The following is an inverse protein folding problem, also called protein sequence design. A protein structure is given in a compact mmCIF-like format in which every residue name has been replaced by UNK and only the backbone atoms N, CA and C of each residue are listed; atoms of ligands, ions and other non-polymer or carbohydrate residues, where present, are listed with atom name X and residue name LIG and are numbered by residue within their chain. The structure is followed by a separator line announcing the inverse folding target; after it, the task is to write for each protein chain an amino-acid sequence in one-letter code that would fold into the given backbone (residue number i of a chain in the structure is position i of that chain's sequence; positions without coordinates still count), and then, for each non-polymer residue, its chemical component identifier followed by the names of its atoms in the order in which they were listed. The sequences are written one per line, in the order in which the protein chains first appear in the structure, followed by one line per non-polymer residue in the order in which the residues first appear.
data_IF_443676590706
#
_entry.id   IF_443676590706
#
_cell.length_a   1.000
_cell.length_b   1.000
_cell.length_c   1.000
_cell.angle_alpha   90.00
_cell.angle_beta   90.00
_cell.angle_gamma   90.00
#
_symmetry.space_group_name_H-M   'P 1'
#
loop_
_entity.id
_entity.type
_entity.pdbx_description
1 polymer ?
#
# COMPACT_ATOMS: atom_id res chain seq x y z
N UNK A 1 1.19 -11.80 -9.43
CA UNK A 1 1.82 -12.76 -8.23
C UNK A 1 2.90 -12.33 -8.12
N UNK A 2 3.14 -12.55 -6.27
CA UNK A 2 4.44 -11.74 -5.76
C UNK A 2 5.08 -12.84 -5.92
N UNK A 3 6.18 -12.43 -5.72
CA UNK A 3 7.64 -13.37 -5.51
C UNK A 3 8.28 -12.49 -4.86
N UNK A 4 9.03 -12.78 -3.18
CA UNK A 4 10.40 -12.58 -2.51
C UNK A 4 10.89 -13.79 -2.31
N UNK A 5 12.21 -13.55 -2.42
CA UNK A 5 13.27 -14.49 -2.55
C UNK A 5 14.53 -13.89 -1.99
N UNK A 6 14.61 -14.72 -0.91
CA UNK A 6 15.60 -14.98 -0.20
C UNK A 6 16.59 -13.26 0.11
N UNK A 7 15.19 -12.40 0.56
CA UNK A 7 16.02 -10.99 0.48
C UNK A 7 16.58 -10.77 1.88
N UNK A 8 17.28 -10.13 1.97
CA UNK A 8 17.98 -9.57 3.19
C UNK A 8 18.18 -7.68 3.43
N UNK A 9 17.35 -7.33 4.15
CA UNK A 9 17.09 -6.14 4.45
C UNK A 9 17.96 -5.50 5.92
N UNK A 10 18.42 -4.35 5.71
CA UNK A 10 19.01 -3.51 7.00
C UNK A 10 18.45 -2.45 7.41
N UNK A 11 18.67 -1.27 8.92
CA UNK A 11 18.30 -0.32 9.15
C UNK A 11 19.96 -0.07 10.11
N UNK A 12 20.46 1.06 9.09
CA UNK A 12 21.83 0.82 9.73
C UNK A 12 22.74 -0.21 9.79
N UNK A 13 22.93 -0.67 11.12
CA UNK A 13 23.81 -2.48 11.21
C UNK A 13 22.61 -3.02 11.91
N UNK A 14 21.33 -2.61 11.76
CA UNK A 14 20.35 -4.33 12.37
C UNK A 14 19.62 -4.39 11.13
N UNK A 15 20.04 -5.62 11.38
CA UNK A 15 19.63 -7.11 10.10
C UNK A 15 18.40 -7.14 10.53
N UNK A 16 17.41 -6.32 9.75
CA UNK A 16 16.19 -6.69 9.84
C UNK A 16 14.66 -7.57 9.49
N UNK A 17 15.97 -8.39 8.16
CA UNK A 17 15.07 -9.28 7.22
C UNK A 17 16.35 -9.96 7.04
N UNK A 18 16.21 -11.22 7.00
CA UNK A 18 17.25 -12.38 7.14
C UNK A 18 16.69 -13.42 5.78
N UNK A 19 17.08 -13.54 4.71
CA UNK A 19 17.25 -14.49 3.35
C UNK A 19 15.91 -14.48 3.89
N UNK A 20 14.94 -13.85 3.67
CA UNK A 20 13.40 -14.15 4.14
C UNK A 20 12.65 -14.24 2.42
N UNK A 21 11.74 -15.50 2.21
CA UNK A 21 11.10 -15.73 1.01
C UNK A 21 9.45 -16.10 1.27
N UNK A 22 8.84 -15.53 0.34
CA UNK A 22 7.32 -15.75 0.41
C UNK A 22 6.90 -15.28 -1.14
N UNK A 23 5.61 -16.26 -1.59
CA UNK A 23 5.27 -15.71 -2.23
C UNK A 23 3.54 -15.84 -1.90
N UNK A 24 3.05 -14.50 -2.91
CA UNK A 24 1.41 -14.17 -2.86
C UNK A 24 0.90 -13.88 -3.98
N UNK A 25 0.00 -15.22 -4.38
CA UNK A 25 -0.99 -15.71 -5.73
C UNK A 25 -1.83 -14.79 -5.61
N UNK A 26 -2.23 -14.45 -7.09
CA UNK A 26 -3.37 -13.87 -7.77
C UNK A 26 -4.60 -14.23 -7.11
N UNK A 27 -5.34 -12.88 -6.75
CA UNK A 27 -7.04 -13.31 -6.21
C UNK A 27 -6.70 -14.55 -4.63
N UNK A 28 -5.73 -14.96 -4.10
CA UNK A 28 -5.90 -14.53 -2.48
C UNK A 28 -5.45 -14.40 -1.39
N UNK A 29 -5.94 -14.17 -0.54
CA UNK A 29 -5.39 -13.67 0.83
C UNK A 29 -4.20 -13.96 1.40
N UNK A 30 -3.08 -13.65 1.06
CA UNK A 30 -2.19 -14.24 1.85
C UNK A 30 -1.70 -13.17 3.54
N UNK A 31 -1.48 -13.88 4.21
CA UNK A 31 -1.21 -13.51 5.71
C UNK A 31 0.13 -13.02 6.07
N UNK A 32 0.80 -12.71 6.29
CA UNK A 32 2.21 -12.48 7.18
C UNK A 32 1.93 -11.99 9.02
N UNK A 33 2.03 -13.01 9.27
CA UNK A 33 2.00 -13.02 11.14
C UNK A 33 3.27 -13.30 12.22
N UNK A 34 3.09 -12.69 12.92
CA UNK A 34 4.03 -12.42 13.79
C UNK A 34 4.76 -11.48 14.27
N UNK A 35 5.33 -11.55 15.73
CA UNK A 35 5.49 -10.41 17.14
C UNK A 35 5.76 -9.38 16.34
N UNK A 36 5.33 -8.27 17.06
CA UNK A 36 5.85 -6.97 17.09
C UNK A 36 7.28 -6.89 17.22
N UNK A 37 8.01 -6.28 16.26
CA UNK A 37 9.71 -5.94 15.72
C UNK A 37 10.20 -7.27 14.74
N UNK A 38 9.41 -8.37 14.30
CA UNK A 38 9.93 -9.36 13.25
C UNK A 38 9.78 -9.37 12.17
N UNK A 39 9.69 -7.98 11.73
CA UNK A 39 10.21 -7.35 10.38
C UNK A 39 9.19 -7.65 9.48
N UNK A 40 8.06 -7.35 9.56
CA UNK A 40 6.71 -8.16 8.69
C UNK A 40 6.68 -5.86 7.99
N UNK A 41 6.46 -5.05 9.14
CA UNK A 41 6.31 -3.82 8.32
C UNK A 41 7.49 -3.59 7.39
N UNK A 42 9.04 -4.14 7.65
CA UNK A 42 9.88 -3.86 6.70
C UNK A 42 9.59 -4.57 5.63
N UNK A 43 9.18 -6.14 5.40
CA UNK A 43 9.01 -6.55 4.21
C UNK A 43 7.92 -5.64 3.66
N UNK A 44 6.57 -5.37 4.03
CA UNK A 44 5.97 -4.55 3.00
C UNK A 44 6.71 -3.31 2.81
N UNK A 45 7.48 -2.80 3.40
CA UNK A 45 8.42 -1.31 2.95
C UNK A 45 9.21 -1.95 2.02
N UNK A 46 9.94 -3.07 2.26
CA UNK A 46 10.85 -3.61 0.78
C UNK A 46 9.72 -3.33 -0.73
N UNK A 47 8.50 -4.22 -0.12
CA UNK A 47 8.08 -4.30 -1.68
C UNK A 47 7.96 -3.42 -2.42
N UNK A 48 7.06 -2.41 -1.46
CA UNK A 48 7.05 -0.87 -2.26
C UNK A 48 8.09 -0.41 -2.53
N UNK A 49 8.99 -0.66 -2.20
CA UNK A 49 10.16 0.50 -2.68
C UNK A 49 10.77 0.96 -1.40
N UNK A 50 10.04 0.81 -0.80
CA UNK A 50 10.16 2.50 0.43
C UNK A 50 11.28 2.07 1.55
N UNK A 51 12.27 0.61 1.43
CA UNK A 51 13.40 0.63 2.19
C UNK A 51 13.81 -0.27 1.17
N UNK A 52 15.47 0.24 0.99
CA UNK A 52 15.89 -1.38 0.28
C UNK A 52 16.52 -2.45 0.56
N UNK A 53 16.74 -3.85 -0.33
CA UNK A 53 16.91 -4.28 -0.02
C UNK A 53 18.32 -4.59 -0.18
N UNK A 54 19.53 -5.50 0.69
CA UNK A 54 20.88 -5.65 0.45
C UNK A 54 21.13 -6.81 -0.78
N UNK A 55 20.19 -7.90 -0.81
CA UNK A 55 20.40 -8.90 -1.24
C UNK A 55 18.97 -9.43 -1.28
N UNK A 56 18.91 -10.57 -2.43
CA UNK A 56 17.84 -11.58 -2.81
C UNK A 56 17.17 -10.82 -4.32
N UNK A 57 15.77 -11.13 -4.16
CA UNK A 57 14.77 -10.51 -5.56
C UNK A 57 13.40 -10.00 -5.15
N UNK A 58 12.51 -9.17 -5.64
CA UNK A 58 11.17 -9.03 -5.12
C UNK A 58 10.57 -9.02 -6.88
N UNK A 59 9.69 -9.63 -7.36
CA UNK A 59 9.00 -9.96 -8.78
C UNK A 59 7.51 -9.34 -7.88
N UNK A 60 7.20 -9.12 -9.36
CA UNK A 60 5.59 -8.64 -9.21
C UNK A 60 5.20 -8.71 -10.83
N UNK A 61 4.33 -10.20 -11.04
CA UNK A 61 3.55 -10.47 -12.31
C UNK A 61 5.13 -10.40 -13.32
N UNK A 62 5.85 -11.24 -13.23
CA UNK A 62 7.52 -11.31 -13.76
C UNK A 62 8.40 -10.16 -13.87
N UNK A 63 7.71 -9.29 -13.46
CA UNK A 63 8.50 -8.19 -13.17
C UNK A 63 9.40 -7.59 -12.26
N UNK A 64 10.82 -7.83 -11.91
CA UNK A 64 11.91 -7.43 -10.78
C UNK A 64 11.41 -5.79 -10.25
N UNK A 65 11.09 -6.18 -9.54
CA UNK A 65 10.97 -4.67 -8.82
C UNK A 65 11.91 -3.51 -8.07
N UNK A 66 13.32 -4.58 -7.99
CA UNK A 66 14.31 -4.12 -7.19
C UNK A 66 15.07 -2.39 -7.44
N UNK A 67 15.01 -2.20 -8.34
CA UNK A 67 15.42 -1.43 -8.66
C UNK A 67 14.49 -0.27 -8.95
N UNK A 68 13.34 -0.47 -9.26
CA UNK A 68 12.19 0.65 -9.15
C UNK A 68 12.42 1.72 -7.69
N UNK A 69 11.74 2.59 -8.32
CA UNK A 69 11.92 3.69 -7.38
C UNK A 69 10.18 3.09 -6.95
N UNK A 70 9.80 3.81 -5.48
CA UNK A 70 8.52 3.46 -4.95
C UNK A 70 7.25 4.30 -5.98
N UNK A 71 7.25 5.21 -6.27
CA UNK A 71 6.28 5.83 -7.65
C UNK A 71 6.27 4.65 -8.88
N UNK A 72 7.68 4.25 -9.41
CA UNK A 72 7.10 3.51 -10.54
C UNK A 72 6.65 2.17 -10.08
N UNK A 73 6.86 1.59 -8.64
CA UNK A 73 6.03 0.38 -8.38
C UNK A 73 4.70 0.52 -8.21
N UNK A 74 4.38 2.26 -7.78
CA UNK A 74 2.95 1.98 -7.48
C UNK A 74 1.98 2.10 -9.07
N UNK A 75 2.84 2.48 -10.35
CA UNK A 75 2.71 2.51 -10.93
C UNK A 75 2.53 1.18 -11.97
N UNK A 76 2.92 -0.05 -11.24
CA UNK A 76 2.59 -1.50 -11.48
C UNK A 76 1.45 -2.04 -11.27
N UNK A 77 0.85 -1.21 -10.00
CA UNK A 77 -0.35 -2.02 -9.09
C UNK A 77 0.01 -2.15 -8.30
N UNK A 78 1.20 -2.01 -7.49
CA UNK A 78 1.53 -2.38 -6.35
C UNK A 78 0.56 -0.41 -5.08
N UNK A 79 -0.17 -1.54 -3.97
CA UNK A 79 -0.43 -0.23 -3.36
C UNK A 79 -0.49 -0.72 -1.86
N UNK A 80 -0.04 0.54 -0.79
CA UNK A 80 0.07 0.10 0.49
C UNK A 80 -0.66 0.42 1.68
N UNK A 81 -1.24 0.15 2.18
CA UNK A 81 -2.11 0.86 3.55
C UNK A 81 -1.04 0.76 5.01
N UNK A 82 -0.36 1.89 4.86
CA UNK A 82 -0.20 1.66 6.36
C UNK A 82 -0.52 1.74 7.41
N UNK A 83 -0.12 1.03 8.61
CA UNK A 83 -0.17 0.55 9.84
C UNK A 83 -1.49 1.78 10.49
N UNK A 84 -0.37 3.10 10.34
CA UNK A 84 -0.86 4.12 10.68
C UNK A 84 -1.75 5.29 10.17
N UNK A 85 -2.62 4.41 9.13
CA UNK A 85 -3.71 4.94 8.12
C UNK A 85 -3.12 5.65 7.18
N UNK A 86 -1.85 7.30 7.93
CA UNK A 86 -1.51 8.12 7.32
C UNK A 86 -2.14 9.08 6.19
N UNK A 87 -3.46 9.51 6.54
CA UNK A 87 -4.66 10.15 5.84
C UNK A 87 -3.97 11.45 5.56
N UNK A 88 -3.97 12.41 5.06
CA UNK A 88 -3.91 14.20 5.58
C UNK A 88 -5.24 14.54 6.04
N UNK A 89 -5.01 14.78 7.62
CA UNK A 89 -6.03 15.05 8.84
C UNK A 89 -6.88 16.90 7.79
N UNK A 90 -6.01 17.48 7.20
CA UNK A 90 -6.67 18.98 7.12
C UNK A 90 -7.37 18.71 5.58
N UNK A 91 -7.48 17.57 4.55
CA UNK A 91 -7.68 17.60 3.15
C UNK A 91 -9.03 16.96 3.83
N UNK A 92 -10.27 17.08 3.07
CA UNK A 92 -11.63 16.62 3.07
C UNK A 92 -11.25 14.56 2.71
N UNK A 93 -12.40 13.98 2.83
CA UNK A 93 -12.47 12.92 2.40
C UNK A 93 -12.30 12.47 0.67
N UNK A 94 -13.30 13.81 0.35
CA UNK A 94 -13.01 13.42 -1.37
C UNK A 94 -11.64 13.91 -1.68
N UNK A 95 -10.57 15.21 -1.41
CA UNK A 95 -9.37 15.13 -1.78
C UNK A 95 -8.66 13.99 -1.12
N UNK A 96 -8.76 13.26 0.04
CA UNK A 96 -7.91 12.41 0.56
C UNK A 96 -7.99 11.42 -0.39
N UNK A 97 -8.79 10.81 -1.12
CA UNK A 97 -9.13 10.09 -2.13
C UNK A 97 -8.44 10.68 -3.19
N UNK A 98 -8.93 11.40 -3.92
CA UNK A 98 -7.63 12.38 -4.85
C UNK A 98 -6.33 12.18 -5.04
N UNK A 99 -5.83 11.57 -4.09
CA UNK A 99 -4.57 12.20 -3.33
C UNK A 99 -3.86 10.66 -4.34
N UNK A 100 -4.96 9.79 -4.35
CA UNK A 100 -4.63 8.55 -4.55
C UNK A 100 -4.90 8.19 -5.85
N UNK A 101 -5.25 9.06 -6.66
CA UNK A 101 -4.56 9.27 -8.27
C UNK A 101 -3.71 9.48 -9.28
N UNK A 102 -2.38 9.46 -8.30
CA UNK A 102 -1.36 9.95 -8.55
C UNK A 102 -0.88 9.21 -9.55
N UNK A 103 -0.38 7.94 -9.39
CA UNK A 103 -0.45 6.76 -10.57
C UNK A 103 -0.81 6.36 -11.89
N UNK A 104 -2.12 7.17 -11.83
CA UNK A 104 -3.45 7.23 -13.09
C UNK A 104 -3.09 8.39 -14.27
N UNK A 105 -3.53 7.75 -15.70
CA UNK A 105 -3.75 8.67 -16.27
C UNK A 105 -4.70 9.56 -15.73
N UNK A 106 -4.42 10.43 -16.82
CA UNK A 106 -6.11 11.41 -16.19
C UNK A 106 -7.28 11.60 -16.47
N UNK A 107 -7.59 10.35 -17.71
CA UNK A 107 -9.00 10.26 -17.89
C UNK A 107 -9.66 8.94 -16.71
N UNK A 108 -8.50 8.50 -16.05
CA UNK A 108 -9.12 7.83 -15.62
C UNK A 108 -9.16 8.17 -13.78
N UNK A 109 -9.03 9.16 -13.32
CA UNK A 109 -8.79 10.01 -12.16
C UNK A 109 -9.96 10.65 -11.62
N UNK A 110 -11.29 9.38 -11.37
CA UNK A 110 -12.52 9.54 -10.66
C UNK A 110 -12.26 8.79 -9.62
N UNK A 111 -12.86 8.70 -8.54
CA UNK A 111 -13.04 7.96 -7.37
C UNK A 111 -14.58 6.63 -8.18
N UNK A 112 -14.01 5.77 -8.20
CA UNK A 112 -14.81 4.28 -8.64
C UNK A 112 -16.40 4.22 -7.42
N UNK A 113 -17.19 3.98 -8.25
CA UNK A 113 -18.56 3.85 -7.36
C UNK A 113 -18.57 2.52 -6.63
N UNK A 114 -17.85 2.04 -6.72
CA UNK A 114 -17.38 0.59 -5.89
C UNK A 114 -16.77 1.30 -4.54
N UNK A 115 -16.20 1.89 -4.48
CA UNK A 115 -15.78 2.47 -3.26
C UNK A 115 -16.76 2.87 -2.12
N UNK A 116 -17.46 3.61 -2.88
CA UNK A 116 -19.05 4.09 -1.97
C UNK A 116 -20.08 3.14 -1.56
N UNK A 117 -19.52 1.51 -2.75
CA UNK A 117 -20.61 0.58 -2.08
C UNK A 117 -19.75 -0.01 -0.88
N UNK A 118 -18.41 -0.35 -0.79
CA UNK A 118 -17.80 -0.76 0.24
C UNK A 118 -18.14 -0.36 1.39
N UNK A 119 -18.01 1.16 1.27
CA UNK A 119 -17.64 2.23 2.83
C UNK A 119 -18.84 3.39 2.54
N UNK A 120 -19.56 3.03 2.23
CA UNK A 120 -21.05 4.10 2.49
C UNK A 120 -20.44 5.15 3.36
N UNK A 121 -20.42 5.35 4.55
CA UNK A 121 -19.70 6.16 5.06
C UNK A 121 -19.08 7.56 4.41
N UNK A 122 -18.05 7.22 3.86
CA UNK A 122 -17.17 7.89 3.26
C UNK A 122 -18.03 8.91 2.13
N UNK A 123 -19.54 8.04 1.64
CA UNK A 123 -20.08 8.72 0.39
C UNK A 123 -21.08 10.21 1.38
N UNK A 124 -21.37 10.09 2.79
CA UNK A 124 -21.88 10.96 3.34
C UNK A 124 -20.52 12.11 3.92
N UNK A 125 -19.69 11.88 3.71
CA UNK A 125 -18.62 12.78 4.60
C UNK A 125 -17.83 13.18 3.76
N UNK A 126 -17.75 13.17 2.52
CA UNK A 126 -17.25 13.83 0.96
C UNK A 126 -16.25 15.05 1.27
N UNK A 127 -17.18 15.89 1.93
CA UNK A 127 -16.43 17.46 2.85
C UNK A 127 -16.55 17.40 3.81
N UNK A 128 -15.98 16.13 4.57
CA UNK A 128 -15.67 16.49 6.07
C UNK A 128 -14.72 16.26 6.15
N UNK A 129 -13.51 16.63 7.03
CA UNK A 129 -11.90 16.87 6.86
C UNK A 129 -11.65 15.61 7.11
N UNK A 130 -10.58 15.06 6.89
CA UNK A 130 -10.15 13.58 7.64
C UNK A 130 -9.69 13.47 8.47
N UNK A 131 -8.95 14.11 9.28
CA UNK A 131 -8.65 14.62 10.69
C UNK A 131 -10.10 14.52 12.18
N UNK A 132 -11.56 14.91 11.33
CA UNK A 132 -12.97 14.86 11.89
C UNK A 132 -13.36 13.71 11.94
N UNK A 133 -13.21 12.56 11.20
CA UNK A 133 -13.14 11.79 11.21
C UNK A 133 -13.15 10.36 12.44
N UNK A 134 -13.69 9.01 13.02
CA UNK A 134 -13.49 8.49 13.76
C UNK A 134 -12.24 7.20 13.36
N UNK A 135 -11.27 7.08 14.46
CA UNK A 135 -10.25 6.14 14.17
C UNK A 135 -11.04 4.96 13.03
N UNK A 136 -11.99 4.39 12.80
CA UNK A 136 -12.68 3.74 11.91
C UNK A 136 -12.83 4.16 10.61
N UNK A 137 -13.24 5.01 11.26
CA UNK A 137 -13.70 6.20 9.18
C UNK A 137 -12.31 6.66 8.68
N UNK A 138 -11.60 7.05 9.04
CA UNK A 138 -9.92 6.98 8.88
C UNK A 138 -9.57 5.89 8.15
N UNK A 139 -9.33 4.23 9.18
CA UNK A 139 -9.02 3.27 8.37
C UNK A 139 -10.23 3.23 7.08
N UNK A 140 -10.90 2.91 7.17
CA UNK A 140 -11.62 3.12 5.88
C UNK A 140 -11.18 4.30 4.52
N UNK A 141 -11.17 4.97 4.95
CA UNK A 141 -10.72 6.31 3.96
C UNK A 141 -9.18 6.01 3.32
N UNK A 142 -8.33 5.53 4.76
CA UNK A 142 -6.87 5.26 4.30
C UNK A 142 -6.94 3.75 3.17
N UNK A 143 -8.24 2.37 3.42
CA UNK A 143 -8.16 1.15 2.10
C UNK A 143 -8.92 2.10 0.60
N UNK A 144 -9.56 2.77 1.27
CA UNK A 144 -10.49 3.37 -0.05
C UNK A 144 -9.66 4.05 -1.16
N UNK A 145 -8.15 5.45 -0.35
CA UNK A 145 -7.54 5.75 -0.79
C UNK A 145 -6.72 5.14 -1.53
N UNK A 146 -6.02 3.84 -1.55
CA UNK A 146 -5.25 2.49 -1.77
C UNK A 146 -6.51 2.22 -3.09
N UNK A 147 -7.60 1.95 -2.85
CA UNK A 147 -8.09 1.09 -3.78
C UNK A 147 -8.20 2.00 -4.86
N UNK A 148 -8.62 3.54 -4.67
CA UNK A 148 -8.74 3.82 -5.99
C UNK A 148 -7.44 4.30 -7.02
N UNK A 149 -6.52 3.53 -6.61
CA UNK A 149 -4.82 3.36 -7.24
C UNK A 149 -5.49 2.62 -8.26
N UNK A 150 -6.18 1.42 -7.91
CA UNK A 150 -6.86 0.69 -9.28
C UNK A 150 -5.91 -0.70 -8.80
N UNK A 151 -5.30 -1.04 -7.42
CA UNK A 151 -4.34 -1.92 -7.19
C UNK A 151 -4.45 -3.29 -7.85
N UNK A 152 -3.18 -3.54 -8.07
CA UNK A 152 -3.63 -5.50 -8.56
C UNK A 152 -2.79 -6.02 -7.37
N UNK A 153 -2.18 -5.93 -5.99
CA UNK A 153 -1.05 -5.87 -4.94
C UNK A 153 -1.72 -5.09 -4.13
#
# INVERSE_FOLDING_TARGET
MLSVEGIDLYYGASHALRRVSLTARKGEVTCILGRNGVGKTSLLRAVCGLQPIRAGRICWEDRLLNELPPHERARTGVALVPQGREIFPRLTVLENLATGFAPLARKERKVPDEIFGLFPVLKEMLQRRGGDLSGGQQQQLAIARALVTRPRL
#
